data_IF_312022048728
#
_entry.id   IF_312022048728
#
_cell.length_a   1.000
_cell.length_b   1.000
_cell.length_c   1.000
_cell.angle_alpha   90.00
_cell.angle_beta   90.00
_cell.angle_gamma   90.00
#
_symmetry.space_group_name_H-M   'P 1'
#
loop_
_entity.id
_entity.type
_entity.pdbx_description
1 polymer ?
#
# COMPACT_ATOMS: atom_id res chain seq x y z
N UNK A 1 14.41 -26.77 -15.68
CA UNK A 1 14.61 -25.63 -14.68
C UNK A 1 14.12 -24.39 -14.10
N UNK A 2 14.75 -23.25 -15.46
CA UNK A 2 15.11 -22.20 -15.33
C UNK A 2 13.49 -21.22 -15.66
N UNK A 3 12.82 -21.64 -16.46
CA UNK A 3 11.27 -21.58 -16.72
C UNK A 3 10.51 -21.90 -15.32
N UNK A 4 10.75 -22.55 -14.64
CA UNK A 4 10.00 -22.72 -13.37
C UNK A 4 9.96 -21.79 -12.41
N UNK A 5 11.22 -21.53 -12.43
CA UNK A 5 12.06 -20.21 -11.25
C UNK A 5 11.54 -18.75 -11.85
N UNK A 6 11.34 -18.74 -13.29
CA UNK A 6 10.85 -17.68 -13.65
C UNK A 6 8.82 -17.65 -13.23
N UNK A 7 8.01 -18.97 -13.81
CA UNK A 7 6.86 -19.23 -13.66
C UNK A 7 6.85 -18.51 -12.40
N UNK A 8 7.27 -19.06 -11.26
CA UNK A 8 7.11 -18.96 -9.47
C UNK A 8 7.21 -17.44 -9.35
N UNK A 9 8.18 -16.63 -9.60
CA UNK A 9 8.53 -15.51 -9.76
C UNK A 9 7.44 -14.64 -9.96
N UNK A 10 6.80 -14.66 -11.43
CA UNK A 10 5.71 -14.06 -12.15
C UNK A 10 4.05 -14.41 -11.49
N UNK A 11 4.28 -15.45 -10.42
CA UNK A 11 3.26 -16.08 -9.32
C UNK A 11 3.07 -15.22 -8.33
N UNK A 12 4.13 -14.88 -7.82
CA UNK A 12 4.51 -13.91 -6.44
C UNK A 12 4.00 -12.35 -7.13
N UNK A 13 4.71 -12.21 -8.10
CA UNK A 13 3.98 -10.55 -8.73
C UNK A 13 2.50 -11.06 -8.45
N UNK A 14 1.84 -11.59 -8.91
CA UNK A 14 0.55 -11.65 -9.74
C UNK A 14 -0.02 -12.04 -8.01
N UNK A 15 0.44 -12.62 -7.15
CA UNK A 15 -0.55 -12.60 -5.98
C UNK A 15 -0.36 -11.74 -4.94
N UNK A 16 1.41 -10.70 -4.52
CA UNK A 16 1.17 -9.46 -4.40
C UNK A 16 0.42 -8.20 -4.91
N UNK A 17 0.44 -8.21 -6.22
CA UNK A 17 -0.38 -7.43 -6.79
C UNK A 17 -2.31 -7.24 -6.36
N UNK A 18 -2.67 -8.61 -6.08
CA UNK A 18 -3.92 -9.38 -5.65
C UNK A 18 -4.39 -8.56 -4.14
N UNK A 19 -3.20 -8.63 -3.24
CA UNK A 19 -3.03 -8.52 -2.16
C UNK A 19 -3.23 -6.62 -1.71
N UNK A 20 -2.28 -6.39 -2.68
CA UNK A 20 -2.21 -4.85 -2.84
C UNK A 20 -3.29 -3.87 -2.99
N UNK A 21 -4.23 -4.54 -4.12
CA UNK A 21 -5.37 -4.36 -4.93
C UNK A 21 -6.63 -4.33 -3.61
N UNK A 22 -6.07 -5.04 -2.24
CA UNK A 22 -7.49 -4.98 -1.27
C UNK A 22 -7.36 -4.33 -0.65
N UNK A 23 -5.68 -3.91 -0.13
CA UNK A 23 -5.31 -3.01 1.06
C UNK A 23 -5.93 -1.80 0.20
N UNK A 24 -5.22 -1.11 -0.99
CA UNK A 24 -6.00 -0.07 -1.91
C UNK A 24 -7.84 -0.09 -1.52
N UNK A 25 -8.25 -1.08 -1.76
CA UNK A 25 -9.59 -1.06 -1.20
C UNK A 25 -10.25 -0.50 -0.10
N UNK A 26 -10.03 -1.59 0.84
CA UNK A 26 -9.89 -0.90 2.11
C UNK A 26 -9.91 0.29 2.73
N UNK A 27 -8.34 0.90 2.64
CA UNK A 27 -7.87 1.95 2.59
C UNK A 27 -8.76 3.45 2.04
N UNK A 28 -9.25 2.96 0.47
CA UNK A 28 -10.39 3.95 -0.03
C UNK A 28 -11.56 4.03 0.73
N UNK A 29 -12.16 2.75 1.04
CA UNK A 29 -13.68 2.82 1.78
C UNK A 29 -13.12 3.65 3.17
N UNK A 30 -12.57 3.96 4.30
CA UNK A 30 -12.30 4.54 4.99
C UNK A 30 -11.83 5.73 4.99
N UNK A 31 -10.69 6.10 3.99
CA UNK A 31 -10.68 7.50 3.33
C UNK A 31 -11.77 8.10 2.80
N UNK A 32 -12.47 7.33 2.06
CA UNK A 32 -13.83 7.91 1.71
C UNK A 32 -14.94 8.77 3.03
N UNK A 33 -15.05 7.58 3.47
CA UNK A 33 -15.75 7.88 5.17
C UNK A 33 -15.46 8.73 6.08
N UNK A 34 -14.01 8.99 5.95
CA UNK A 34 -13.70 10.12 6.66
C UNK A 34 -13.78 11.47 5.78
N UNK A 35 -13.44 11.55 4.35
CA UNK A 35 -13.83 12.82 3.53
C UNK A 35 -15.11 13.18 3.75
N UNK A 36 -16.16 12.24 3.53
CA UNK A 36 -17.62 12.82 3.85
C UNK A 36 -18.08 13.16 5.13
N UNK A 37 -16.85 13.64 6.25
CA UNK A 37 -16.97 14.57 7.52
C UNK A 37 -16.60 15.46 7.33
N UNK A 38 -15.90 16.31 5.85
CA UNK A 38 -15.55 17.55 6.07
C UNK A 38 -14.29 18.00 7.00
N UNK A 39 -13.49 16.92 7.17
CA UNK A 39 -12.65 16.93 8.24
C UNK A 39 -11.72 18.43 8.53
N UNK A 40 -11.70 18.73 9.55
CA UNK A 40 -11.77 19.89 9.27
C UNK A 40 -10.95 20.01 11.51
N UNK A 41 -10.16 20.96 11.89
CA UNK A 41 -9.93 21.14 13.01
C UNK A 41 -10.79 21.11 14.25
N UNK A 42 -12.00 21.50 14.13
CA UNK A 42 -13.42 20.97 15.15
C UNK A 42 -13.46 19.59 15.02
N UNK A 43 -13.11 19.15 13.73
CA UNK A 43 -13.47 17.67 14.04
C UNK A 43 -12.27 16.79 14.51
N UNK A 44 -11.27 17.21 14.52
CA UNK A 44 -9.93 16.69 15.00
C UNK A 44 -9.87 16.66 16.63
N UNK A 45 -10.39 17.81 16.93
CA UNK A 45 -10.81 18.19 18.78
C UNK A 45 -11.78 17.40 19.24
N UNK A 46 -12.58 16.46 18.58
CA UNK A 46 -13.81 16.05 19.02
C UNK A 46 -13.00 14.23 18.79
N UNK A 47 -12.11 14.39 18.06
CA UNK A 47 -11.33 12.34 18.70
C UNK A 47 -11.36 12.33 19.98
N UNK A 48 -10.60 13.37 20.09
CA UNK A 48 -10.08 12.70 22.02
C UNK A 48 -11.77 12.38 23.02
N UNK A 49 -12.91 12.48 22.38
CA UNK A 49 -14.16 12.32 23.41
C UNK A 49 -15.25 11.20 22.23
N UNK A 50 -14.76 11.32 21.21
CA UNK A 50 -15.71 10.83 20.24
C UNK A 50 -15.08 9.20 19.88
N UNK A 51 -14.94 8.32 20.56
CA UNK A 51 -14.61 7.16 20.09
C UNK A 51 -14.30 6.29 18.88
N UNK A 52 -15.71 6.51 18.44
CA UNK A 52 -16.46 6.59 16.87
C UNK A 52 -15.46 7.03 15.52
N UNK A 53 -14.70 8.18 15.89
CA UNK A 53 -14.23 9.19 15.00
C UNK A 53 -12.82 8.80 15.23
N UNK A 54 -12.52 8.78 16.52
CA UNK A 54 -10.48 8.22 16.93
C UNK A 54 -10.27 6.30 15.95
N UNK A 55 -11.29 5.78 16.23
CA UNK A 55 -11.11 4.33 15.78
C UNK A 55 -11.72 4.59 14.35
N UNK A 56 -12.10 5.44 13.67
CA UNK A 56 -12.19 5.48 12.41
C UNK A 56 -11.18 5.93 11.69
N UNK A 57 -10.13 7.38 12.67
CA UNK A 57 -8.47 7.60 12.16
C UNK A 57 -7.41 6.72 12.40
N UNK A 58 -7.91 5.99 13.34
CA UNK A 58 -7.02 4.98 13.73
C UNK A 58 -6.78 3.34 12.59
N UNK A 59 -8.03 3.30 12.11
CA UNK A 59 -8.26 2.49 10.88
C UNK A 59 -8.10 3.07 9.59
N UNK A 60 -7.74 4.06 9.38
CA UNK A 60 -7.17 4.65 8.21
C UNK A 60 -5.44 4.26 8.11
N UNK A 61 -5.15 4.84 9.11
CA UNK A 61 -3.53 5.28 9.96
C UNK A 61 -2.99 3.32 9.95
N UNK A 62 -3.61 2.48 10.21
CA UNK A 62 -3.48 1.18 9.55
C UNK A 62 -3.47 0.21 8.33
N UNK A 63 -4.41 0.77 7.80
CA UNK A 63 -5.12 0.69 6.41
C UNK A 63 -3.71 0.90 5.40
N UNK A 64 -3.21 2.09 5.69
CA UNK A 64 -2.57 2.82 5.45
C UNK A 64 -1.09 2.23 4.89
N UNK A 65 -0.41 2.46 6.86
CA UNK A 65 0.66 1.34 6.85
C UNK A 65 0.88 -0.07 5.92
N UNK A 66 -0.23 -0.88 6.15
CA UNK A 66 -0.25 -2.04 5.53
C UNK A 66 -0.07 -2.00 4.03
N UNK A 67 -0.51 -1.04 3.22
CA UNK A 67 -0.99 -0.30 2.14
C UNK A 67 0.86 -0.21 1.40
N UNK A 68 1.43 0.62 2.52
CA UNK A 68 3.27 0.97 2.39
C UNK A 68 4.04 -0.01 2.23
N UNK A 69 3.44 -1.08 3.57
CA UNK A 69 4.61 -2.12 3.34
C UNK A 69 4.09 -3.35 2.25
N UNK A 70 2.77 -3.31 1.96
CA UNK A 70 2.59 -4.76 0.81
C UNK A 70 3.59 -3.91 -0.14
N UNK A 71 3.00 -2.50 -0.42
CA UNK A 71 3.69 -1.87 -1.74
C UNK A 71 4.89 -1.68 -2.42
N UNK A 72 5.57 -1.46 -1.21
CA UNK A 72 7.02 -0.70 -0.68
C UNK A 72 8.07 -1.76 -0.38
N UNK A 73 7.71 -2.90 0.29
CA UNK A 73 8.34 -3.67 0.81
C UNK A 73 8.30 -5.40 0.28
N UNK A 74 7.31 -5.42 -0.33
CA UNK A 74 6.70 -6.84 -1.03
C UNK A 74 6.75 -6.48 -2.78
N UNK A 75 5.80 -5.96 -2.93
CA UNK A 75 5.09 -5.55 -3.93
C UNK A 75 6.76 -5.16 -5.29
N UNK A 76 7.10 -3.77 -5.28
CA UNK A 76 7.84 -2.93 -5.51
C UNK A 76 9.37 -3.65 -6.18
N UNK A 77 10.10 -4.51 -4.59
CA UNK A 77 10.82 -5.40 -5.00
C UNK A 77 10.24 -6.81 -6.06
N UNK A 78 9.77 -7.37 -5.70
CA UNK A 78 9.28 -8.09 -6.62
C UNK A 78 8.82 -8.14 -8.17
N UNK A 79 8.40 -6.80 -8.11
CA UNK A 79 8.53 -6.22 -9.76
C UNK A 79 10.29 -5.90 -10.20
N UNK A 80 10.69 -5.18 -9.48
CA UNK A 80 12.32 -5.04 -10.04
C UNK A 80 12.77 -6.37 -10.25
N UNK A 81 12.90 -7.16 -9.45
CA UNK A 81 13.58 -8.47 -9.71
C UNK A 81 12.56 -9.30 -10.95
N UNK A 82 11.57 -9.29 -11.09
CA UNK A 82 11.30 -10.25 -12.41
C UNK A 82 11.55 -8.93 -13.56
N UNK A 83 11.77 -7.88 -13.79
CA UNK A 83 12.62 -6.76 -14.43
C UNK A 83 14.12 -6.68 -14.84
N UNK A 84 14.46 -8.03 -13.98
CA UNK A 84 16.25 -7.60 -13.76
C UNK A 84 16.77 -6.56 -13.37
N UNK A 85 15.98 -5.73 -12.54
CA UNK A 85 16.36 -4.50 -11.45
C UNK A 85 16.60 -5.49 -10.40
N UNK A 86 18.10 -3.99 -9.97
CA UNK A 86 18.49 -4.42 -8.67
C UNK A 86 17.11 -3.89 -7.40
N UNK A 87 17.32 -4.59 -6.46
CA UNK A 87 16.21 -3.81 -5.09
C UNK A 87 17.37 -3.37 -4.32
N UNK A 88 17.01 -2.21 -3.43
CA UNK A 88 17.48 -1.27 -2.29
C UNK A 88 16.45 -0.82 -1.64
N UNK A 89 16.65 0.34 -0.82
CA UNK A 89 15.90 0.54 -0.31
C UNK A 89 14.54 0.87 -0.46
N UNK A 90 13.21 1.27 0.81
CA UNK A 90 11.75 1.21 0.00
C UNK A 90 12.36 2.30 -1.08
N UNK A 91 12.47 3.78 -0.85
CA UNK A 91 12.94 4.97 -1.75
C UNK A 91 13.34 4.63 -2.97
N UNK A 92 14.52 3.78 -2.79
CA UNK A 92 15.04 3.21 -3.79
C UNK A 92 14.69 2.65 -4.93
N UNK A 93 13.59 1.93 -5.02
CA UNK A 93 12.66 0.99 -4.91
C UNK A 93 11.68 1.67 -6.10
N UNK A 94 11.66 2.63 -4.97
CA UNK A 94 10.47 3.27 -5.73
C UNK A 94 10.59 4.45 -6.92
N UNK A 95 11.55 5.24 -6.78
CA UNK A 95 12.16 5.63 -7.55
C UNK A 95 12.73 5.25 -8.48
N UNK A 96 12.91 3.89 -8.35
CA UNK A 96 13.33 3.05 -10.14
C UNK A 96 12.17 2.90 -10.64
N UNK A 97 11.18 2.25 -9.79
CA UNK A 97 9.68 1.59 -10.19
C UNK A 97 9.22 2.82 -11.46
N UNK A 98 9.05 4.30 -10.52
CA UNK A 98 8.97 5.23 -11.25
C UNK A 98 9.68 5.76 -12.55
N UNK A 99 10.71 5.30 -12.53
CA UNK A 99 11.52 5.63 -13.96
C UNK A 99 11.24 4.49 -15.20
N UNK A 100 10.64 2.96 -14.54
CA UNK A 100 10.14 2.15 -15.49
C UNK A 100 8.71 2.19 -16.13
N UNK A 101 8.12 3.13 -15.18
CA UNK A 101 6.87 3.37 -15.43
C UNK A 101 6.21 4.98 -16.30
N UNK A 102 7.33 5.62 -16.48
CA UNK A 102 7.11 6.56 -17.08
C UNK A 102 8.41 6.77 -18.88
#
# INVERSE_FOLDING_TARGET
MKQSLEQDRWFIVKQLLLLTEKEVKHLRMTSDRIKALDPNLQWIETLENNIEYSEMLDAFVSRFGRLQDTLGDELLPAILRVSLEPTGSQLDNLLRAEKLAG
#
